data_IF_316517648812
#
_entry.id   IF_316517648812
#
_cell.length_a   1.000
_cell.length_b   1.000
_cell.length_c   1.000
_cell.angle_alpha   90.00
_cell.angle_beta   90.00
_cell.angle_gamma   90.00
#
_symmetry.space_group_name_H-M   'P 1'
#
loop_
_entity.id
_entity.type
_entity.pdbx_description
1 polymer ?
#
# COMPACT_ATOMS: atom_id res chain seq x y z
N UNK A 1 6.37 -1.60 -1.18
CA UNK A 1 6.08 -0.47 -2.38
C UNK A 1 5.88 -0.44 -3.72
N UNK A 2 5.22 0.25 -4.69
CA UNK A 2 4.41 0.01 -5.94
C UNK A 2 6.43 -0.53 -6.75
N UNK A 3 5.95 -1.46 -7.38
CA UNK A 3 7.21 -2.08 -8.50
C UNK A 3 6.85 -1.81 -9.12
N UNK A 4 5.58 -2.45 -10.16
CA UNK A 4 5.54 -2.17 -11.22
C UNK A 4 4.75 -0.56 -11.38
N UNK A 5 5.63 -0.36 -13.16
CA UNK A 5 4.89 1.40 -13.00
C UNK A 5 5.63 1.83 -13.94
N UNK A 6 5.06 2.81 -14.60
CA UNK A 6 5.66 3.83 -15.73
C UNK A 6 7.16 3.99 -16.19
N UNK A 7 7.90 3.68 -15.07
CA UNK A 7 9.49 3.36 -15.01
C UNK A 7 9.93 2.73 -16.48
N UNK A 8 8.79 1.60 -16.61
CA UNK A 8 9.63 0.73 -16.82
C UNK A 8 9.16 0.71 -18.58
N UNK A 9 9.20 0.58 -19.39
CA UNK A 9 9.16 0.30 -21.19
C UNK A 9 8.11 -0.78 -21.69
N UNK A 10 8.12 -2.06 -20.73
CA UNK A 10 7.98 -3.26 -21.05
C UNK A 10 5.75 -3.05 -20.32
N UNK A 11 6.02 -1.85 -19.45
CA UNK A 11 4.85 -1.74 -18.27
C UNK A 11 3.83 -0.85 -19.28
N UNK A 12 4.64 0.14 -19.80
CA UNK A 12 4.17 1.26 -20.66
C UNK A 12 3.04 0.42 -22.08
N UNK A 13 3.87 -0.34 -22.68
CA UNK A 13 3.72 -1.68 -23.76
C UNK A 13 2.13 -2.12 -23.48
N UNK A 14 2.14 -2.38 -22.14
CA UNK A 14 1.07 -3.34 -21.56
C UNK A 14 -0.38 -2.20 -21.50
N UNK A 15 0.37 -1.15 -20.86
CA UNK A 15 -0.98 0.45 -20.22
C UNK A 15 -1.32 0.81 -21.42
N UNK A 16 -0.91 1.27 -22.57
CA UNK A 16 -1.14 1.31 -23.70
C UNK A 16 -2.15 0.73 -24.32
N UNK A 17 -2.30 -0.41 -24.54
CA UNK A 17 -3.59 -1.19 -24.61
C UNK A 17 -4.75 -1.35 -23.92
N UNK A 18 -4.69 -0.69 -22.49
CA UNK A 18 -5.46 -0.70 -21.82
C UNK A 18 -6.89 0.25 -21.95
N UNK A 19 -8.19 0.66 -21.95
CA UNK A 19 -9.04 1.75 -22.07
C UNK A 19 -8.90 2.22 -20.92
N UNK A 20 -8.64 2.36 -19.65
CA UNK A 20 -8.69 2.67 -18.99
C UNK A 20 -7.77 2.38 -17.26
N UNK A 21 -7.68 3.04 -16.30
CA UNK A 21 -6.56 2.61 -15.44
C UNK A 21 -7.44 1.32 -14.46
N UNK A 22 -8.94 1.43 -14.01
CA UNK A 22 -9.84 0.79 -13.48
C UNK A 22 -9.73 -0.75 -14.52
N UNK A 23 -10.00 -0.73 -15.89
CA UNK A 23 -10.20 -1.71 -16.38
C UNK A 23 -8.66 -2.84 -16.48
N UNK A 24 -7.52 -2.09 -16.57
CA UNK A 24 -6.21 -2.21 -16.69
C UNK A 24 -6.22 -3.39 -15.00
N UNK A 25 -6.69 -2.47 -13.84
CA UNK A 25 -6.67 -3.45 -12.91
C UNK A 25 -6.99 -4.83 -12.93
N UNK A 26 -8.37 -4.68 -13.37
CA UNK A 26 -9.02 -5.70 -13.63
C UNK A 26 -8.82 -6.79 -14.87
N UNK A 27 -7.98 -6.35 -15.41
CA UNK A 27 -7.55 -7.59 -16.91
C UNK A 27 -6.16 -8.38 -15.55
N UNK A 28 -6.78 -9.17 -15.58
CA UNK A 28 -6.14 -10.34 -14.80
C UNK A 28 -4.96 -10.55 -15.16
N UNK A 29 -5.14 -10.79 -16.66
CA UNK A 29 -3.72 -11.92 -17.37
C UNK A 29 -3.08 -10.36 -17.51
N UNK A 30 -3.24 -8.90 -17.80
CA UNK A 30 -2.56 -7.68 -17.51
C UNK A 30 -1.84 -7.01 -16.42
N UNK A 31 -2.97 -7.38 -15.48
CA UNK A 31 -2.03 -7.20 -14.06
C UNK A 31 -1.35 -8.01 -13.49
N UNK A 32 -1.02 -9.57 -13.47
CA UNK A 32 -0.15 -10.27 -13.21
C UNK A 32 1.32 -10.15 -14.36
N UNK A 33 0.82 -9.99 -15.62
CA UNK A 33 2.26 -9.36 -16.44
C UNK A 33 3.10 -8.59 -15.76
N UNK A 34 2.20 -7.47 -15.70
CA UNK A 34 3.22 -6.19 -14.88
C UNK A 34 3.44 -6.18 -13.44
N UNK A 35 2.98 -7.53 -12.59
CA UNK A 35 3.50 -8.02 -11.20
C UNK A 35 4.84 -8.02 -11.44
N UNK A 36 4.49 -9.03 -12.39
CA UNK A 36 6.00 -10.09 -12.77
C UNK A 36 7.42 -9.46 -13.09
N UNK A 37 6.76 -8.55 -13.85
CA UNK A 37 7.89 -7.48 -14.72
C UNK A 37 8.95 -7.27 -14.09
N UNK A 38 8.97 -6.63 -12.65
CA UNK A 38 9.98 -5.60 -11.96
C UNK A 38 10.61 -7.07 -11.37
N UNK A 39 9.95 -8.70 -11.09
CA UNK A 39 10.25 -9.90 -10.02
C UNK A 39 11.54 -10.59 -11.53
N UNK A 40 11.09 -10.19 -12.81
CA UNK A 40 12.17 -11.02 -13.43
C UNK A 40 13.06 -10.11 -14.21
N UNK A 41 13.02 -9.17 -13.67
CA UNK A 41 13.84 -7.69 -14.42
C UNK A 41 15.27 -7.56 -13.38
N UNK A 42 14.97 -7.51 -11.95
CA UNK A 42 15.42 -7.06 -10.96
C UNK A 42 15.65 -8.29 -10.01
N UNK A 43 14.92 -9.55 -9.57
CA UNK A 43 15.44 -10.88 -9.10
C UNK A 43 14.96 -10.21 -7.41
N UNK A 44 13.82 -9.16 -7.07
CA UNK A 44 13.23 -8.75 -5.78
C UNK A 44 12.54 -10.68 -5.34
N UNK A 45 13.06 -10.12 -4.10
CA UNK A 45 12.74 -11.32 -2.87
C UNK A 45 10.84 -11.14 -3.14
N UNK A 46 9.80 -10.52 -3.27
CA UNK A 46 8.66 -10.25 -2.98
C UNK A 46 7.73 -9.71 -4.28
N UNK A 47 7.09 -10.10 -4.87
CA UNK A 47 6.42 -9.63 -5.93
C UNK A 47 4.99 -8.57 -4.77
N UNK A 48 4.50 -7.10 -5.49
CA UNK A 48 3.03 -6.92 -4.57
C UNK A 48 2.18 -6.79 -6.32
N UNK A 49 1.00 -7.49 -5.90
CA UNK A 49 0.20 -7.68 -6.92
C UNK A 49 -0.03 -5.66 -7.56
N UNK A 50 -0.20 -5.79 -8.76
CA UNK A 50 -0.41 -4.67 -9.47
C UNK A 50 -2.32 -4.78 -9.55
N UNK A 51 -2.45 -3.57 -8.17
CA UNK A 51 -3.95 -3.13 -8.63
C UNK A 51 -4.21 -1.85 -7.83
N UNK A 52 -5.16 -1.49 -7.36
CA UNK A 52 -5.32 0.00 -6.52
C UNK A 52 -6.15 -0.08 -5.54
N UNK A 53 -5.66 1.16 -4.46
CA UNK A 53 -6.61 0.89 -3.20
C UNK A 53 -7.45 1.46 -3.31
N UNK A 54 -7.83 1.97 -4.48
CA UNK A 54 -9.49 2.09 -5.02
C UNK A 54 -10.37 1.19 -5.72
N UNK A 55 -10.07 -0.18 -5.85
CA UNK A 55 -10.83 -0.77 -6.59
C UNK A 55 -11.86 -1.44 -5.05
N UNK A 56 -11.48 -0.91 -3.49
CA UNK A 56 -12.42 -0.90 -2.44
C UNK A 56 -14.07 0.03 -2.79
N UNK A 57 -13.54 1.31 -2.94
CA UNK A 57 -14.86 2.36 -3.37
C UNK A 57 -15.71 1.81 -4.55
N UNK A 58 -14.70 1.32 -5.65
CA UNK A 58 -15.20 0.99 -7.20
C UNK A 58 -16.10 -0.01 -6.74
N UNK A 59 -15.51 -1.42 -6.16
CA UNK A 59 -16.25 -2.55 -5.24
C UNK A 59 -17.43 -2.19 -5.07
N UNK A 60 -18.15 -0.96 -3.73
CA UNK A 60 -18.97 -0.63 -3.05
C UNK A 60 -20.07 -0.29 -4.02
N UNK A 61 -19.32 0.54 -5.56
CA UNK A 61 -20.10 1.36 -6.57
C UNK A 61 -19.87 2.44 -7.01
N UNK A 62 -18.90 3.18 -6.20
CA UNK A 62 -18.89 4.64 -6.59
C UNK A 62 -17.71 4.42 -7.83
N UNK A 63 -18.05 5.87 -8.72
CA UNK A 63 -17.34 5.53 -9.74
C UNK A 63 -16.28 6.65 -9.50
N UNK A 64 -15.15 5.12 -10.46
CA UNK A 64 -14.12 5.84 -10.02
C UNK A 64 -12.63 6.06 -11.30
N UNK A 65 -12.24 7.11 -11.79
CA UNK A 65 -11.45 7.61 -12.56
C UNK A 65 -10.10 7.80 -12.78
N UNK A 66 -9.39 7.76 -13.28
CA UNK A 66 -7.99 8.42 -13.44
C UNK A 66 -7.90 8.99 -14.28
N UNK A 67 -7.42 10.45 -14.22
CA UNK A 67 -7.20 11.68 -15.56
C UNK A 67 -5.65 12.15 -15.08
N UNK A 68 -5.24 12.15 -16.30
CA UNK A 68 -3.84 12.37 -16.75
C UNK A 68 -3.52 13.96 -15.77
N UNK A 69 -2.12 13.60 -15.12
CA UNK A 69 -1.91 14.38 -14.11
C UNK A 69 -2.73 15.40 -13.07
N UNK A 70 -4.07 14.71 -13.24
CA UNK A 70 -4.89 14.93 -11.73
C UNK A 70 -4.62 13.74 -10.58
N UNK A 71 -4.45 12.26 -11.43
CA UNK A 71 -4.34 11.07 -10.43
C UNK A 71 -6.10 10.88 -10.53
N UNK A 72 -6.26 10.28 -9.26
CA UNK A 72 -7.70 9.67 -9.44
C UNK A 72 -8.91 10.58 -8.97
N UNK A 73 -10.16 10.32 -9.61
CA UNK A 73 -11.28 11.19 -9.65
C UNK A 73 -12.44 10.39 -8.92
N UNK A 74 -13.10 10.65 -8.37
CA UNK A 74 -14.15 9.54 -7.97
C UNK A 74 -15.59 10.56 -7.62
N UNK A 75 -16.32 9.59 -8.10
CA UNK A 75 -17.89 10.22 -8.53
C UNK A 75 -18.24 10.54 -7.09
N UNK A 76 -19.63 10.61 -7.16
CA UNK A 76 -20.79 11.01 -5.63
C UNK A 76 -20.71 9.68 -5.18
N UNK A 77 -20.94 9.50 -3.88
CA UNK A 77 -21.02 8.23 -3.07
C UNK A 77 -22.33 8.38 -2.88
N UNK A 78 -23.27 7.55 -2.75
CA UNK A 78 -24.09 7.15 -2.05
C UNK A 78 -24.44 5.64 -1.20
N UNK A 79 -24.35 6.47 0.54
CA UNK A 79 -24.41 5.78 1.62
C UNK A 79 -25.16 4.88 1.99
N UNK A 80 -26.55 4.85 1.37
CA UNK A 80 -27.74 3.68 0.98
C UNK A 80 -27.58 3.02 0.12
N UNK A 81 -26.72 2.54 -0.69
CA UNK A 81 -26.31 1.99 -1.82
C UNK A 81 -25.18 1.00 -1.08
N UNK A 82 -23.77 1.80 -0.17
CA UNK A 82 -22.78 0.81 0.55
C UNK A 82 -23.57 0.23 1.15
N UNK A 83 -24.49 0.94 1.98
CA UNK A 83 -25.13 -0.18 3.29
C UNK A 83 -25.63 -1.51 2.49
N UNK A 84 -26.50 -1.39 1.25
CA UNK A 84 -27.26 -2.57 0.58
C UNK A 84 -26.14 -3.00 0.02
N UNK A 85 -24.40 -2.79 -0.06
CA UNK A 85 -23.48 -3.52 -0.51
C UNK A 85 -23.31 -5.16 0.58
N UNK A 86 -23.51 -6.03 -0.50
CA UNK A 86 -23.28 -7.21 0.49
C UNK A 86 -21.88 -8.14 -0.22
N UNK A 87 -21.51 -8.91 0.65
CA UNK A 87 -20.67 -9.53 0.47
C UNK A 87 -20.40 -9.89 -1.50
N UNK A 88 -21.04 -10.50 -1.52
CA UNK A 88 -21.15 -11.65 -3.36
C UNK A 88 -21.02 -10.78 -3.90
N UNK A 89 -21.89 -9.20 -4.45
CA UNK A 89 -22.41 -8.28 -4.99
C UNK A 89 -20.78 -7.47 -5.33
N UNK A 90 -19.89 -7.51 -3.99
CA UNK A 90 -18.69 -6.61 -4.00
C UNK A 90 -17.73 -7.42 -4.77
N UNK A 91 -17.63 -8.90 -4.17
CA UNK A 91 -16.56 -9.94 -4.70
C UNK A 91 -16.98 -10.17 -6.32
N UNK A 92 -17.60 -10.24 -6.57
CA UNK A 92 -18.40 -10.50 -8.03
C UNK A 92 -17.59 -9.17 -8.50
N UNK A 93 -17.96 -8.17 -8.26
CA UNK A 93 -17.29 -6.70 -9.17
C UNK A 93 -16.17 -6.67 -9.22
N UNK A 94 -15.34 -7.18 -8.19
CA UNK A 94 -13.73 -7.20 -7.97
C UNK A 94 -13.02 -8.43 -8.70
N UNK A 95 -13.86 -9.30 -9.02
CA UNK A 95 -13.38 -11.08 -8.93
C UNK A 95 -11.79 -10.53 -9.79
N UNK A 96 -11.43 -10.40 -10.84
CA UNK A 96 -10.63 -10.06 -11.50
C UNK A 96 -8.88 -10.00 -10.80
N UNK A 97 -9.17 -9.13 -9.74
CA UNK A 97 -8.00 -9.03 -9.19
C UNK A 97 -7.92 -9.93 -8.17
N UNK A 98 -8.96 -10.76 -7.94
CA UNK A 98 -8.25 -12.08 -7.34
C UNK A 98 -8.08 -13.18 -7.90
N UNK A 99 -8.86 -13.33 -9.37
CA UNK A 99 -7.69 -14.03 -10.52
C UNK A 99 -6.10 -13.58 -10.73
N UNK A 100 -6.29 -12.03 -10.74
CA UNK A 100 -4.84 -11.87 -10.90
C UNK A 100 -3.89 -12.45 -9.73
N UNK A 101 -4.28 -12.43 -8.75
CA UNK A 101 -3.51 -13.01 -7.56
C UNK A 101 -3.19 -14.71 -7.70
N UNK A 102 -3.99 -15.29 -8.15
CA UNK A 102 -4.01 -16.78 -8.32
C UNK A 102 -3.39 -17.30 -9.73
N UNK A 103 -3.33 -15.87 -10.79
CA UNK A 103 -2.56 -16.24 -11.88
C UNK A 103 -1.16 -15.85 -11.81
N UNK A 104 -0.84 -14.90 -11.04
CA UNK A 104 0.17 -14.31 -10.37
C UNK A 104 1.01 -15.51 -9.62
N UNK A 105 0.29 -16.20 -8.57
CA UNK A 105 1.24 -16.95 -7.36
C UNK A 105 1.45 -18.38 -8.19
N UNK A 106 0.82 -18.79 -9.35
CA UNK A 106 1.15 -19.75 -10.01
C UNK A 106 2.40 -19.54 -10.99
N UNK A 107 2.92 -18.29 -11.30
CA UNK A 107 4.13 -18.28 -11.90
C UNK A 107 5.06 -17.39 -11.33
N UNK A 108 4.88 -17.17 -10.20
CA UNK A 108 5.97 -16.85 -9.34
C UNK A 108 7.04 -17.79 -8.56
N UNK A 109 7.67 -17.70 -8.86
CA UNK A 109 9.01 -18.81 -7.48
C UNK A 109 8.27 -18.42 -6.22
N UNK A 110 7.94 -19.73 -5.86
CA UNK A 110 7.67 -20.67 -4.43
C UNK A 110 8.72 -19.69 -3.31
N UNK A 111 9.97 -19.75 -3.59
CA UNK A 111 10.53 -18.71 -2.62
C UNK A 111 10.48 -17.25 -2.80
N UNK A 112 9.87 -17.02 -3.34
CA UNK A 112 9.27 -15.63 -3.31
C UNK A 112 7.98 -15.44 -3.11
N UNK A 113 7.74 -13.96 -2.01
CA UNK A 113 6.02 -13.67 -1.80
C UNK A 113 5.67 -12.82 -2.33
N UNK A 114 4.09 -13.64 -2.62
CA UNK A 114 3.58 -12.55 -3.36
C UNK A 114 2.64 -11.60 -2.04
N UNK A 115 2.17 -10.15 -2.46
CA UNK A 115 2.27 -9.33 -1.05
C UNK A 115 0.52 -9.00 -2.08
N UNK A 116 -0.16 -9.40 -1.15
CA UNK A 116 -1.87 -8.45 -1.31
C UNK A 116 -1.75 -6.80 -0.40
N UNK A 117 -2.84 -6.43 -1.16
CA UNK A 117 -2.73 -4.82 -0.14
C UNK A 117 -4.69 -4.42 -0.38
N UNK A 118 -4.43 -3.15 0.63
CA UNK A 118 -5.65 -2.62 0.58
C UNK A 118 -5.25 -1.26 1.22
N UNK A 119 -6.10 -0.16 0.85
CA UNK A 119 -5.94 0.96 1.77
C UNK A 119 -6.32 0.84 3.07
N UNK A 120 -5.96 1.76 3.83
CA UNK A 120 -6.60 1.33 5.20
C UNK A 120 -7.95 2.55 5.12
N UNK A 121 -8.33 2.21 6.24
CA UNK A 121 -9.79 2.86 6.54
C UNK A 121 -9.80 4.66 6.49
N UNK A 122 -8.94 5.14 6.72
CA UNK A 122 -8.89 6.66 6.94
C UNK A 122 -8.19 7.11 5.64
N UNK A 123 -7.65 6.32 5.10
CA UNK A 123 -7.26 6.59 3.43
C UNK A 123 -8.34 6.51 2.63
N UNK A 124 -9.22 5.54 2.63
CA UNK A 124 -10.23 5.53 1.53
C UNK A 124 -11.37 6.22 1.92
N UNK A 125 -11.68 6.48 3.00
CA UNK A 125 -12.82 7.67 3.69
C UNK A 125 -12.53 9.31 3.21
N UNK A 126 -10.88 9.45 3.01
CA UNK A 126 -10.52 11.06 2.73
C UNK A 126 -10.97 10.54 1.21
N UNK A 127 -10.43 9.90 0.36
CA UNK A 127 -11.25 9.43 -1.25
C UNK A 127 -12.33 9.92 -1.86
N UNK A 128 -13.16 8.88 -0.89
CA UNK A 128 -14.34 8.56 -0.85
C UNK A 128 -15.56 9.84 -0.88
N UNK A 129 -14.75 10.63 0.44
CA UNK A 129 -15.67 12.08 0.39
C UNK A 129 -14.58 13.42 -0.07
N UNK A 130 -13.27 13.03 0.08
CA UNK A 130 -12.49 14.38 -1.11
C UNK A 130 -12.96 13.87 -2.29
N UNK A 131 -12.61 13.07 -3.05
CA UNK A 131 -13.35 12.60 -4.46
C UNK A 131 -12.27 12.91 -5.14
N UNK A 132 -11.25 12.99 -4.59
CA UNK A 132 -9.77 13.47 -5.28
C UNK A 132 -8.50 13.21 -4.32
N UNK A 133 -7.34 13.35 -4.87
CA UNK A 133 -6.30 13.36 -3.85
C UNK A 133 -6.24 14.39 -3.21
N UNK A 134 -5.60 14.63 -2.20
CA UNK A 134 -5.87 15.77 -0.91
C UNK A 134 -4.65 16.56 -1.32
N UNK A 135 -4.84 17.91 -1.97
CA UNK A 135 -3.72 18.67 -2.16
C UNK A 135 -3.43 19.66 -0.99
N UNK A 136 -2.67 20.62 -1.07
CA UNK A 136 -2.19 22.05 0.28
C UNK A 136 -3.03 22.46 1.16
N UNK A 137 -4.55 22.66 0.29
CA UNK A 137 -5.44 23.12 1.17
C UNK A 137 -6.63 22.07 1.24
N UNK A 138 -6.11 21.05 1.69
CA UNK A 138 -6.48 19.84 2.52
C UNK A 138 -7.74 20.16 3.79
N UNK A 139 -9.11 20.17 3.85
CA UNK A 139 -9.83 20.82 5.17
C UNK A 139 -9.94 19.63 6.09
N UNK A 140 -9.22 19.12 7.06
CA UNK A 140 -9.53 17.82 7.65
C UNK A 140 -11.17 18.11 8.32
N UNK A 141 -11.46 19.25 8.96
CA UNK A 141 -12.64 19.40 9.40
C UNK A 141 -14.11 19.41 8.31
N UNK A 142 -13.92 19.75 6.94
CA UNK A 142 -14.55 19.21 6.03
C UNK A 142 -15.05 17.92 6.14
N UNK A 143 -14.21 16.83 6.17
CA UNK A 143 -14.22 15.78 6.15
C UNK A 143 -14.56 14.74 6.77
N UNK A 144 -14.63 15.46 8.44
CA UNK A 144 -15.06 14.78 9.80
C UNK A 144 -15.99 15.55 10.19
N UNK A 145 -16.39 16.47 9.10
CA UNK A 145 -17.89 17.48 9.78
C UNK A 145 -19.32 16.75 10.16
N UNK A 146 -19.69 15.59 9.46
CA UNK A 146 -20.77 14.89 9.65
C UNK A 146 -20.54 13.87 10.74
N UNK A 147 -20.29 13.44 11.64
CA UNK A 147 -19.74 12.74 12.49
C UNK A 147 -20.72 11.02 12.53
N UNK A 148 -21.80 11.10 12.37
CA UNK A 148 -22.84 10.32 12.01
C UNK A 148 -22.17 9.54 10.69
N UNK A 149 -22.24 10.05 9.72
CA UNK A 149 -21.98 9.71 8.11
C UNK A 149 -20.85 9.11 8.31
N UNK A 150 -19.82 9.50 9.08
CA UNK A 150 -18.48 9.29 8.86
C UNK A 150 -18.06 8.08 9.67
N UNK A 151 -18.82 7.67 10.47
CA UNK A 151 -18.52 6.62 11.49
C UNK A 151 -19.35 5.51 10.58
N UNK A 152 -20.15 5.90 10.37
CA UNK A 152 -21.21 4.64 9.40
C UNK A 152 -20.48 4.52 8.21
N UNK A 153 -19.54 5.16 6.98
CA UNK A 153 -18.45 4.52 6.27
C UNK A 153 -17.45 3.98 7.06
N UNK A 154 -17.31 4.86 7.66
CA UNK A 154 -15.89 3.92 8.40
C UNK A 154 -16.10 2.23 9.03
N UNK A 155 -17.62 2.18 9.32
CA UNK A 155 -18.18 0.54 9.38
C UNK A 155 -17.99 -0.16 8.53
N UNK A 156 -18.33 0.52 7.16
CA UNK A 156 -18.30 -0.33 5.55
C UNK A 156 -17.45 -0.72 4.89
N UNK A 157 -15.98 0.70 5.12
CA UNK A 157 -15.05 0.42 4.90
C UNK A 157 -14.29 -0.99 5.29
N UNK A 158 -14.15 -0.71 6.77
CA UNK A 158 -13.74 -1.89 7.44
C UNK A 158 -13.80 -2.87 7.40
N UNK A 159 -15.47 -3.13 7.22
CA UNK A 159 -15.93 -4.25 6.62
C UNK A 159 -15.43 -5.06 5.42
N UNK A 160 -15.47 -3.73 4.03
CA UNK A 160 -15.02 -4.58 2.54
C UNK A 160 -13.67 -4.25 2.67
N UNK A 161 -12.82 -3.78 3.34
CA UNK A 161 -11.04 -4.10 3.35
C UNK A 161 -10.95 -5.61 3.85
N UNK A 162 -11.82 -5.62 5.33
CA UNK A 162 -11.45 -7.07 5.71
C UNK A 162 -11.87 -8.16 4.48
N UNK A 163 -13.23 -8.11 3.90
CA UNK A 163 -13.17 -8.86 3.01
C UNK A 163 -12.47 -9.14 1.75
N UNK A 164 -12.07 -7.37 1.16
CA UNK A 164 -10.79 -7.62 0.40
C UNK A 164 -9.69 -8.69 0.92
N UNK A 165 -9.20 -8.13 2.12
CA UNK A 165 -7.82 -8.99 2.58
C UNK A 165 -8.58 -10.53 2.32
N UNK A 166 -9.28 -10.89 3.13
CA UNK A 166 -9.81 -12.21 3.18
C UNK A 166 -9.84 -12.46 1.57
N UNK A 167 -10.23 -12.59 0.76
CA UNK A 167 -10.33 -12.64 -0.55
C UNK A 167 -9.06 -13.07 -1.46
N UNK A 168 -8.20 -11.79 -1.09
CA UNK A 168 -6.91 -12.07 -1.56
C UNK A 168 -5.70 -13.03 -1.01
N UNK A 169 -6.28 -13.45 0.27
CA UNK A 169 -5.31 -14.30 0.91
C UNK A 169 -6.10 -16.03 0.69
N UNK A 170 -7.02 -15.99 0.29
CA UNK A 170 -7.45 -17.32 0.00
C UNK A 170 -7.43 -17.38 -1.91
N UNK A 171 -6.73 -16.46 -2.33
CA UNK A 171 -6.12 -16.56 -3.68
C UNK A 171 -4.72 -16.51 -4.00
N UNK A 172 -4.47 -16.92 -2.66
CA UNK A 172 -2.48 -17.47 -2.53
C UNK A 172 -1.59 -15.71 -2.47
N UNK A 173 -2.33 -14.82 -2.17
CA UNK A 173 -1.37 -13.83 -1.50
C UNK A 173 -1.07 -14.49 0.05
N UNK A 174 0.34 -14.33 0.17
CA UNK A 174 0.89 -14.79 1.46
C UNK A 174 1.39 -13.62 2.44
N UNK A 175 1.39 -11.99 2.20
CA UNK A 175 1.75 -10.95 3.00
C UNK A 175 0.83 -10.02 2.23
N UNK A 176 0.33 -9.34 3.78
CA UNK A 176 -0.66 -8.26 3.60
C UNK A 176 -0.31 -6.59 3.70
N UNK A 177 -0.50 -5.88 2.65
CA UNK A 177 0.43 -4.36 3.24
C UNK A 177 -1.31 -3.51 3.63
N UNK A 178 -1.12 -3.00 4.23
CA UNK A 178 -2.32 -1.83 4.42
C UNK A 178 -1.65 -0.52 4.50
N UNK A 179 -2.22 0.32 3.25
CA UNK A 179 -1.73 1.79 2.88
C UNK A 179 -2.61 3.08 3.48
N UNK A 180 -1.99 3.74 4.96
CA UNK A 180 -2.77 4.61 5.03
C UNK A 180 -2.22 6.04 4.56
N UNK A 181 -1.97 6.16 3.66
CA UNK A 181 -1.27 7.14 2.49
C UNK A 181 -1.53 8.60 3.17
N UNK A 182 -2.26 8.81 4.09
CA UNK A 182 -2.99 10.17 4.26
C UNK A 182 -3.26 10.29 5.36
N UNK A 183 -2.92 9.40 6.51
CA UNK A 183 -2.57 9.32 8.08
C UNK A 183 -2.00 10.38 8.05
N UNK A 184 -0.90 11.19 8.13
CA UNK A 184 -0.15 12.15 7.97
C UNK A 184 -1.09 13.36 7.92
N UNK A 185 -2.15 13.68 8.28
CA UNK A 185 -3.16 14.70 7.69
C UNK A 185 -4.18 14.83 8.73
N UNK A 186 -4.29 13.63 9.58
CA UNK A 186 -4.89 13.53 10.66
C UNK A 186 -3.87 14.50 11.92
N UNK A 187 -4.71 15.72 12.91
CA UNK A 187 -4.28 16.32 13.78
C UNK A 187 -4.36 15.02 15.14
N UNK A 188 -3.27 15.44 16.35
CA UNK A 188 -3.31 14.56 17.18
C UNK A 188 -4.72 14.07 17.93
N UNK A 189 -5.33 14.48 18.09
CA UNK A 189 -7.20 14.48 18.71
C UNK A 189 -7.43 13.50 17.86
N UNK A 190 -7.20 13.06 16.65
CA UNK A 190 -7.91 12.50 15.60
C UNK A 190 -7.17 11.20 15.03
N UNK A 191 -6.27 10.99 15.48
CA UNK A 191 -5.43 10.02 15.50
C UNK A 191 -5.85 8.69 15.60
N UNK A 192 -6.17 8.69 16.81
CA UNK A 192 -6.71 7.44 17.76
C UNK A 192 -8.01 7.01 17.01
N UNK A 193 -9.26 7.78 16.71
CA UNK A 193 -10.11 7.40 16.45
C UNK A 193 -10.10 6.92 15.01
N UNK A 194 -9.62 7.58 14.22
CA UNK A 194 -9.55 7.65 12.65
C UNK A 194 -8.23 6.67 12.20
N UNK A 195 -7.27 6.56 12.13
CA UNK A 195 -6.21 5.55 11.92
C UNK A 195 -5.75 5.24 13.00
N UNK A 196 -5.54 5.11 13.91
CA UNK A 196 -5.28 3.75 15.24
C UNK A 196 -6.05 2.80 15.45
N UNK A 197 -7.31 3.15 15.95
CA UNK A 197 -8.49 2.36 16.42
C UNK A 197 -9.16 1.12 14.77
N UNK A 198 -8.99 1.97 13.77
CA UNK A 198 -9.59 1.40 12.76
C UNK A 198 -8.62 0.14 12.42
N UNK A 199 -7.20 0.71 12.12
CA UNK A 199 -6.00 -0.11 11.58
C UNK A 199 -5.73 -1.53 12.72
N UNK A 200 -5.86 -0.94 14.17
CA UNK A 200 -6.06 -1.89 14.56
C UNK A 200 -7.08 -3.23 14.99
N UNK A 201 -8.21 -2.76 14.27
CA UNK A 201 -9.51 -3.53 14.06
C UNK A 201 -9.46 -4.72 13.23
N UNK A 202 -9.06 -4.20 11.86
CA UNK A 202 -8.51 -4.86 10.49
C UNK A 202 -7.15 -5.75 10.89
N UNK A 203 -6.14 -5.58 11.54
CA UNK A 203 -4.93 -6.62 11.94
C UNK A 203 -5.44 -7.47 12.76
N UNK A 204 -6.20 -7.11 13.99
CA UNK A 204 -6.46 -8.08 15.11
C UNK A 204 -7.53 -8.91 14.13
N UNK A 205 -8.91 -8.96 13.73
CA UNK A 205 -9.49 -9.62 13.06
C UNK A 205 -9.22 -10.43 11.82
N UNK A 206 -7.94 -10.19 10.80
CA UNK A 206 -7.04 -11.24 10.14
C UNK A 206 -6.43 -11.74 10.69
N UNK A 207 -5.65 -11.36 11.73
CA UNK A 207 -4.42 -12.18 13.12
C UNK A 207 -5.17 -13.66 13.64
N UNK A 208 -6.61 -12.89 13.70
CA UNK A 208 -7.18 -14.19 14.18
C UNK A 208 -7.95 -15.19 13.43
N UNK A 209 -8.02 -14.84 12.39
CA UNK A 209 -8.45 -16.24 11.47
C UNK A 209 -7.18 -16.70 10.62
N UNK A 210 -6.30 -15.97 10.01
CA UNK A 210 -5.06 -16.42 9.41
C UNK A 210 -3.78 -15.68 10.13
N UNK A 211 -3.34 -16.43 11.58
CA UNK A 211 -2.39 -16.05 12.15
C UNK A 211 -1.07 -16.26 11.66
N UNK A 212 -1.04 -16.70 10.84
CA UNK A 212 0.69 -16.93 9.79
C UNK A 212 0.57 -15.93 8.60
N UNK A 213 0.06 -15.39 8.13
CA UNK A 213 -0.32 -14.04 7.24
C UNK A 213 0.39 -12.80 7.75
N UNK A 214 1.30 -12.64 7.44
CA UNK A 214 2.02 -10.99 8.18
C UNK A 214 1.62 -10.04 7.77
N UNK A 215 1.46 -9.14 8.51
CA UNK A 215 0.85 -7.65 8.09
C UNK A 215 1.27 -6.52 8.12
N UNK A 216 2.02 -5.78 7.28
CA UNK A 216 2.56 -4.66 7.10
C UNK A 216 1.40 -3.43 7.21
N UNK A 217 2.15 -2.69 7.91
CA UNK A 217 1.47 -0.84 8.02
C UNK A 217 2.09 0.08 7.72
N UNK A 218 1.68 0.66 6.96
CA UNK A 218 2.26 1.91 5.91
C UNK A 218 1.72 3.59 6.42
N UNK A 219 1.57 3.97 8.06
CA UNK A 219 0.68 5.12 8.06
C UNK A 219 1.63 6.22 7.88
N UNK A 220 1.84 6.77 6.44
CA UNK A 220 2.52 7.73 6.28
C UNK A 220 2.50 9.08 6.82
N UNK A 221 3.79 9.86 7.04
CA UNK A 221 3.67 11.28 7.63
C UNK A 221 3.59 11.19 8.94
N UNK A 222 3.61 10.00 9.78
CA UNK A 222 2.92 10.16 11.30
C UNK A 222 4.09 10.59 11.99
N UNK A 223 5.20 10.88 11.34
CA UNK A 223 6.71 11.57 12.08
C UNK A 223 6.75 10.56 13.15
N UNK A 224 6.85 11.02 14.43
CA UNK A 224 7.09 10.71 16.12
C UNK A 224 6.14 10.14 16.82
N UNK A 225 4.54 9.87 15.58
CA UNK A 225 3.25 9.35 16.09
C UNK A 225 3.25 7.60 16.12
N UNK A 226 4.25 7.82 14.95
CA UNK A 226 4.42 6.53 14.62
C UNK A 226 4.72 5.33 15.46
N UNK A 227 5.60 5.60 16.98
CA UNK A 227 5.24 4.75 17.63
C UNK A 227 4.12 4.18 18.64
N UNK A 228 3.56 5.50 18.82
CA UNK A 228 1.98 4.86 19.57
C UNK A 228 1.22 3.94 18.40
N UNK A 229 1.26 4.96 16.80
CA UNK A 229 0.61 3.30 16.16
C UNK A 229 0.90 2.60 16.08
N UNK A 230 2.65 2.04 16.06
CA UNK A 230 2.92 0.48 16.20
C UNK A 230 2.50 0.28 17.37
N UNK A 231 2.62 0.51 18.20
CA UNK A 231 2.42 0.04 19.73
C UNK A 231 0.34 -0.20 20.02
N UNK A 232 -0.40 0.40 19.44
CA UNK A 232 -1.83 0.13 19.63
C UNK A 232 -2.65 -1.21 18.38
N UNK A 233 -1.56 -0.61 17.17
CA UNK A 233 -1.83 -1.55 16.56
C UNK A 233 -1.44 -2.76 16.26
N UNK A 234 -0.05 -2.93 16.89
CA UNK A 234 0.89 -4.06 16.73
C UNK A 234 0.71 -4.80 15.17
N UNK A 235 1.32 -4.09 14.02
CA UNK A 235 1.56 -4.64 12.61
C UNK A 235 2.55 -5.95 12.82
N UNK A 236 2.73 -6.85 12.34
CA UNK A 236 4.63 -7.81 11.96
C UNK A 236 5.16 -7.14 11.59
N UNK A 237 5.08 -6.10 10.43
CA UNK A 237 6.36 -5.32 9.87
C UNK A 237 5.41 -3.57 9.45
N UNK A 238 6.47 -2.93 10.43
CA UNK A 238 5.79 -1.37 9.91
C UNK A 238 6.86 -0.87 8.68
N UNK A 239 6.10 -0.49 7.71
CA UNK A 239 6.57 0.33 6.70
C UNK A 239 6.79 1.71 6.82
N UNK A 240 8.15 2.51 7.03
CA UNK A 240 8.53 3.77 6.75
C UNK A 240 8.28 4.18 5.79
N UNK A 241 7.74 5.97 5.70
CA UNK A 241 8.43 6.85 4.66
C UNK A 241 9.60 7.28 4.49
N UNK A 242 10.53 8.31 3.83
CA UNK A 242 11.99 9.03 3.64
C UNK A 242 11.89 9.60 4.84
N UNK A 243 10.52 10.29 5.24
CA UNK A 243 10.94 11.43 6.53
C UNK A 243 10.66 10.51 8.10
N UNK A 244 10.86 9.08 8.12
CA UNK A 244 10.34 8.85 9.63
C UNK A 244 12.23 8.97 10.10
N UNK A 245 11.78 9.00 11.78
CA UNK A 245 13.43 8.96 12.55
C UNK A 245 13.66 8.08 12.78
N UNK A 246 14.71 7.34 12.48
CA UNK A 246 14.89 6.11 12.31
C UNK A 246 15.91 6.03 13.86
N UNK A 247 16.66 6.86 14.64
CA UNK A 247 17.04 6.81 15.57
C UNK A 247 15.44 6.62 16.76
N UNK A 248 14.86 7.57 16.52
CA UNK A 248 13.08 7.12 17.93
C UNK A 248 12.61 5.74 17.03
N UNK A 249 12.96 5.43 15.83
CA UNK A 249 12.01 4.10 15.59
C UNK A 249 13.00 3.44 16.55
N UNK A 250 14.52 3.16 16.27
CA UNK A 250 15.09 1.92 16.89
C UNK A 250 15.20 1.85 18.28
N UNK A 251 15.04 2.91 19.35
CA UNK A 251 14.79 3.74 20.93
C UNK A 251 13.65 3.01 21.24
N UNK A 252 12.62 3.10 20.40
CA UNK A 252 11.04 3.19 20.67
C UNK A 252 9.96 1.76 20.55
N UNK A 253 10.69 1.31 19.28
CA UNK A 253 9.82 -0.09 18.72
C UNK A 253 10.37 -1.45 18.85
N UNK A 254 10.15 -2.31 19.18
CA UNK A 254 10.42 -3.46 19.87
C UNK A 254 11.29 -4.01 18.62
N UNK A 255 12.19 -4.45 18.89
CA UNK A 255 13.05 -5.34 18.31
C UNK A 255 12.15 -6.77 17.35
N UNK A 256 11.36 -6.55 18.20
CA UNK A 256 10.62 -7.68 16.94
C UNK A 256 9.70 -7.55 16.42
N UNK A 257 9.53 -6.20 15.92
CA UNK A 257 8.68 -5.76 14.64
C UNK A 257 9.79 -5.27 13.91
N UNK A 258 9.54 -6.05 12.19
CA UNK A 258 10.09 -5.54 11.29
C UNK A 258 10.01 -4.47 10.92
N UNK A 259 10.79 -3.91 10.66
CA UNK A 259 10.97 -2.71 9.93
C UNK A 259 11.01 -2.42 8.29
N UNK A 260 10.03 -2.01 7.69
CA UNK A 260 10.51 -1.83 6.25
C UNK A 260 10.41 -0.70 5.74
N UNK A 261 11.28 0.04 4.85
CA UNK A 261 11.62 1.26 3.59
C UNK A 261 12.42 1.75 4.28
N UNK A 262 12.00 3.48 4.18
CA UNK A 262 12.61 4.25 4.12
C UNK A 262 13.31 5.49 3.28
N UNK A 263 14.27 4.57 2.32
CA UNK A 263 14.69 5.03 1.64
C UNK A 263 13.78 6.19 0.36
N UNK A 264 14.07 7.39 0.29
CA UNK A 264 13.10 8.36 -0.65
C UNK A 264 13.52 8.15 -2.15
N UNK A 265 12.85 7.73 -3.34
CA UNK A 265 12.65 7.26 -4.13
C UNK A 265 13.38 8.33 -5.18
N UNK A 266 13.62 9.60 -4.61
CA UNK A 266 14.23 10.78 -5.45
C UNK A 266 15.89 10.38 -5.39
N UNK A 267 16.93 9.50 -4.84
CA UNK A 267 17.95 9.00 -4.79
C UNK A 267 18.22 8.44 -6.21
N UNK A 268 16.66 7.31 -6.70
CA UNK A 268 17.44 6.85 -7.76
C UNK A 268 17.03 7.94 -9.36
N UNK A 269 16.50 8.84 -8.88
CA UNK A 269 16.68 10.01 -10.10
C UNK A 269 17.83 10.60 -10.27
N UNK A 270 18.50 10.44 -9.18
CA UNK A 270 20.10 11.40 -8.88
C UNK A 270 21.31 10.72 -9.30
N UNK A 271 22.33 11.19 -8.27
CA UNK A 271 23.43 10.29 -8.12
C UNK A 271 23.50 9.29 -7.95
N UNK A 272 24.33 7.87 -8.33
CA UNK A 272 23.94 6.71 -7.75
C UNK A 272 24.64 6.75 -6.94
N UNK A 273 26.46 7.20 -6.43
CA UNK A 273 27.16 7.27 -4.92
C UNK A 273 26.59 8.18 -4.29
N UNK A 274 25.38 8.72 -4.12
CA UNK A 274 24.56 9.65 -3.33
C UNK A 274 22.94 8.49 -2.87
N UNK A 275 22.98 7.75 -3.64
CA UNK A 275 21.80 6.50 -3.70
C UNK A 275 22.39 5.62 -2.83
N UNK A 276 23.67 4.65 -3.26
CA UNK A 276 24.30 3.84 -2.83
C UNK A 276 24.79 4.13 -1.11
N UNK A 277 24.84 5.42 -0.82
CA UNK A 277 25.37 6.21 0.49
C UNK A 277 24.13 5.66 0.97
N UNK A 278 23.33 6.29 1.10
CA UNK A 278 21.98 6.70 1.74
C UNK A 278 21.48 5.01 1.88
N UNK A 279 21.54 4.16 0.71
CA UNK A 279 21.41 2.94 0.82
C UNK A 279 21.79 2.36 2.21
N UNK A 280 23.24 2.36 2.11
CA UNK A 280 23.89 1.48 2.99
C UNK A 280 23.76 2.06 4.31
N UNK A 281 23.11 3.63 4.72
CA UNK A 281 22.62 4.14 6.45
C UNK A 281 21.49 3.54 6.45
N UNK A 282 20.64 3.02 5.98
CA UNK A 282 19.60 2.11 6.08
C UNK A 282 19.66 0.91 6.55
N UNK A 283 20.70 0.44 5.92
CA UNK A 283 21.26 -0.80 5.92
C UNK A 283 21.85 -1.32 6.89
N UNK A 284 22.54 0.12 7.33
CA UNK A 284 23.85 0.18 8.99
C UNK A 284 23.14 0.02 10.50
N UNK A 285 22.12 0.93 10.14
CA UNK A 285 21.23 1.71 11.05
C UNK A 285 19.81 0.52 11.45
N UNK A 286 19.78 -0.37 10.81
CA UNK A 286 18.81 -1.69 11.04
C UNK A 286 19.28 -2.54 10.92
N UNK A 287 20.96 -3.30 11.02
CA UNK A 287 21.39 -3.95 10.75
C UNK A 287 20.78 -5.13 12.32
N UNK A 288 20.78 -4.88 13.23
CA UNK A 288 20.37 -5.06 14.33
C UNK A 288 19.19 -5.69 14.71
N UNK A 289 18.25 -5.29 13.65
CA UNK A 289 16.78 -5.79 13.76
C UNK A 289 16.07 -6.39 12.55
N UNK A 290 15.12 -7.13 12.16
CA UNK A 290 14.79 -7.94 10.86
C UNK A 290 14.14 -6.23 10.06
N UNK A 291 14.94 -6.50 9.13
CA UNK A 291 14.71 -5.18 8.48
C UNK A 291 13.88 -5.66 6.97
N UNK A 292 13.27 -5.24 6.19
CA UNK A 292 12.91 -5.05 4.66
C UNK A 292 13.72 -4.04 4.10
N UNK A 293 14.74 -4.26 3.20
CA UNK A 293 14.90 -2.78 2.53
C UNK A 293 14.08 -2.82 1.41
N UNK A 294 13.27 -1.40 1.56
CA UNK A 294 12.54 -0.90 0.54
C UNK A 294 12.77 0.49 0.26
N UNK A 295 11.76 1.18 -0.59
CA UNK A 295 11.75 2.44 -0.83
C UNK A 295 10.60 3.13 0.56
N UNK A 296 10.70 4.06 0.55
CA UNK A 296 9.84 5.52 1.35
C UNK A 296 8.36 5.56 0.80
N UNK A 297 8.38 5.30 -0.52
CA UNK A 297 7.41 5.42 -1.12
C UNK A 297 7.41 4.75 -2.88
N UNK A 298 6.61 4.49 -3.26
CA UNK A 298 6.39 4.46 -5.07
C UNK A 298 7.98 4.74 -5.88
N UNK A 299 8.10 3.93 -6.70
CA UNK A 299 9.44 4.16 -7.53
C UNK A 299 8.78 5.41 -8.49
N UNK A 300 9.29 6.62 -8.86
CA UNK A 300 9.46 7.68 -9.82
C UNK A 300 9.27 7.29 -11.15
N UNK A 301 7.92 7.44 -11.88
CA UNK A 301 7.71 7.04 -13.34
C UNK A 301 8.99 7.56 -14.12
N UNK A 302 9.85 8.57 -13.80
CA UNK A 302 11.16 9.11 -14.44
C UNK A 302 12.61 7.98 -14.07
N UNK A 303 12.18 7.23 -13.12
CA UNK A 303 13.25 6.35 -12.76
C UNK A 303 14.06 5.50 -13.79
N UNK A 304 14.93 5.53 -13.93
CA UNK A 304 15.69 4.98 -15.08
C UNK A 304 15.85 3.19 -14.14
N UNK A 305 15.67 2.58 -15.28
CA UNK A 305 15.49 1.11 -14.63
C UNK A 305 16.87 0.36 -14.26
N UNK A 306 18.11 0.81 -14.63
CA UNK A 306 19.66 0.45 -14.84
C UNK A 306 20.03 1.36 -12.86
N UNK A 307 19.02 2.68 -12.53
CA UNK A 307 19.31 2.80 -11.18
C UNK A 307 18.19 2.05 -10.00
N UNK A 308 17.37 1.00 -10.68
CA UNK A 308 17.05 0.75 -9.42
C UNK A 308 17.93 -1.42 -10.05
N UNK A 309 18.40 -1.21 -11.02
CA UNK A 309 19.21 -2.59 -10.84
C UNK A 309 20.68 -2.51 -10.23
N UNK A 310 21.29 -1.23 -9.94
CA UNK A 310 22.22 -0.86 -9.14
C UNK A 310 22.13 -0.82 -7.58
N UNK A 311 21.06 -0.53 -7.10
CA UNK A 311 20.40 -0.62 -5.85
C UNK A 311 20.48 -1.78 -5.47
N UNK A 312 19.90 -2.65 -6.17
CA UNK A 312 19.67 -3.76 -6.19
C UNK A 312 20.89 -4.59 -5.52
N UNK A 313 21.65 -4.11 -6.46
CA UNK A 313 23.27 -4.55 -6.67
C UNK A 313 23.83 -4.74 -4.95
N UNK A 314 23.04 -3.34 -4.83
CA UNK A 314 24.11 -2.93 -3.17
C UNK A 314 23.78 -3.23 -2.26
N UNK A 315 22.21 -3.43 -2.17
CA UNK A 315 21.88 -4.17 -1.43
C UNK A 315 21.97 -5.70 -1.02
N UNK A 316 22.46 -6.62 -1.96
CA UNK A 316 22.72 -7.76 -2.10
C UNK A 316 24.01 -7.95 -1.48
N UNK A 317 25.05 -6.81 -1.69
CA UNK A 317 26.23 -7.03 -1.74
C UNK A 317 26.71 -6.80 -0.06
N UNK A 318 25.59 -5.89 0.61
CA UNK A 318 25.57 -5.69 2.10
C UNK A 318 25.99 -6.84 3.14
N UNK A 319 26.83 -6.69 3.53
CA UNK A 319 27.02 -7.53 4.86
C UNK A 319 26.87 -7.79 6.00
N UNK A 320 26.14 -8.09 6.56
CA UNK A 320 25.23 -7.58 7.99
C UNK A 320 26.42 -7.85 9.30
#
# INVERSE_FOLDING_TARGET
MRQAGRYLKEYQVIRKKQKNFIDFCLNYKAASKVTLQPIKRFDLDAAIIFSDILIIPYGLGQKVNFKHNEGPILGSYNLKEFKKNNKQKFLSKVRNVYKAIQYTRKKLDKKKSLIGFAGSPWTLLVYILNKKSPKKNFNLNKIIQNKKEVDSLLKIIEKFIYIHIEQQIKSGADTIQLFDSWAGLLNKKNLNKYCYQPNKRIVKKIKQKYPNIPIICFPKGLHKNIVQFCNIVKPDCLSIDSKADVNLINKKISSKTIIQGGLDPKFLLGNKKACEKKALFYLRKFKHRPYIFNLGHGVDKNTKPTAVQHLVKVVRKFQS
#
